data_IF_130473349082
#
_entry.id   IF_130473349082
#
_cell.length_a   1.000
_cell.length_b   1.000
_cell.length_c   1.000
_cell.angle_alpha   90.00
_cell.angle_beta   90.00
_cell.angle_gamma   90.00
#
_symmetry.space_group_name_H-M   'P 1'
#
loop_
_entity.id
_entity.type
_entity.pdbx_description
1 polymer ?
#
# COMPACT_ATOMS: atom_id res chain seq x y z
N UNK A 1 20.28 -31.59 -14.76
CA UNK A 1 19.18 -31.72 -16.14
C UNK A 1 17.84 -31.91 -15.46
N UNK A 2 17.26 -31.76 -17.12
CA UNK A 2 15.59 -31.57 -16.97
C UNK A 2 15.25 -33.11 -16.38
N UNK A 3 15.58 -33.91 -16.79
CA UNK A 3 15.01 -35.17 -15.91
C UNK A 3 14.88 -35.02 -13.94
N UNK A 4 16.40 -34.87 -13.65
CA UNK A 4 16.24 -34.68 -12.07
C UNK A 4 15.21 -33.05 -11.97
N UNK A 5 15.10 -32.29 -12.69
CA UNK A 5 14.07 -31.16 -12.51
C UNK A 5 12.54 -31.89 -12.31
N UNK A 6 12.44 -32.83 -13.06
CA UNK A 6 11.23 -33.24 -13.16
C UNK A 6 10.84 -34.03 -12.21
N UNK A 7 12.22 -35.07 -11.56
CA UNK A 7 12.02 -35.87 -10.33
C UNK A 7 11.86 -34.93 -8.77
N UNK A 8 12.27 -33.80 -8.78
CA UNK A 8 12.24 -32.86 -8.05
C UNK A 8 11.06 -32.17 -7.71
N UNK A 9 10.57 -31.64 -9.14
CA UNK A 9 8.71 -31.04 -9.54
C UNK A 9 8.13 -31.69 -8.79
N UNK A 10 7.63 -33.36 -9.63
CA UNK A 10 6.71 -34.04 -9.47
C UNK A 10 7.22 -34.28 -7.61
N UNK A 11 8.36 -34.69 -7.23
CA UNK A 11 7.97 -34.85 -6.31
C UNK A 11 7.40 -34.07 -4.96
N UNK A 12 8.00 -32.53 -5.17
CA UNK A 12 7.84 -31.49 -3.98
C UNK A 12 6.36 -31.40 -4.59
N UNK A 13 5.57 -31.17 -5.85
CA UNK A 13 3.97 -31.42 -5.90
C UNK A 13 3.48 -32.05 -5.36
N UNK A 14 3.83 -33.27 -5.12
CA UNK A 14 2.85 -34.60 -4.35
C UNK A 14 2.95 -34.21 -2.84
N UNK A 15 4.16 -33.71 -2.64
CA UNK A 15 4.21 -33.55 -0.99
C UNK A 15 3.41 -32.34 -0.81
N UNK A 16 3.17 -31.07 -1.09
CA UNK A 16 2.68 -29.61 -1.51
C UNK A 16 0.82 -30.29 -1.61
N UNK A 17 0.75 -31.10 -2.46
CA UNK A 17 -0.80 -31.94 -2.66
C UNK A 17 -1.09 -32.48 -0.92
N UNK A 18 -0.19 -33.03 -0.59
CA UNK A 18 -0.32 -34.36 0.55
C UNK A 18 -1.04 -33.31 1.87
N UNK A 19 -0.09 -32.26 1.80
CA UNK A 19 0.00 -31.44 3.23
C UNK A 19 -1.28 -30.26 3.45
N UNK A 20 -1.35 -30.14 1.88
CA UNK A 20 -2.84 -29.24 1.73
C UNK A 20 -4.22 -29.63 1.80
N UNK A 21 -3.85 -31.21 1.35
CA UNK A 21 -5.26 -32.05 1.87
C UNK A 21 -5.39 -32.92 3.17
N UNK A 22 -4.47 -32.89 3.78
CA UNK A 22 -4.14 -32.88 5.49
C UNK A 22 -4.81 -31.99 5.93
N UNK A 23 -4.58 -30.54 5.49
CA UNK A 23 -4.90 -29.51 6.62
C UNK A 23 -6.56 -29.39 6.18
N UNK A 24 -6.73 -29.21 4.54
CA UNK A 24 -8.44 -29.43 4.47
C UNK A 24 -9.16 -29.90 4.74
N UNK A 25 -8.68 -31.51 5.74
CA UNK A 25 -9.87 -32.34 5.90
C UNK A 25 -9.33 -31.96 7.44
N UNK A 26 -8.61 -31.36 8.09
CA UNK A 26 -8.88 -31.22 9.45
C UNK A 26 -9.39 -30.44 10.30
N UNK A 27 -10.73 -31.14 11.44
CA UNK A 27 -11.42 -30.42 12.38
C UNK A 27 -10.95 -29.13 13.08
N UNK A 28 -11.96 -27.51 12.62
CA UNK A 28 -12.96 -27.56 12.59
C UNK A 28 -13.22 -27.65 10.87
N UNK A 29 -12.71 -27.31 9.68
CA UNK A 29 -12.82 -27.98 8.99
C UNK A 29 -12.98 -28.91 8.25
N UNK A 30 -14.18 -29.35 8.14
CA UNK A 30 -15.02 -30.24 6.99
C UNK A 30 -14.83 -30.06 5.80
N UNK A 31 -13.97 -30.08 4.52
CA UNK A 31 -13.73 -30.12 3.54
C UNK A 31 -15.25 -30.52 2.85
N UNK A 32 -15.53 -29.61 2.04
CA UNK A 32 -16.95 -29.35 1.04
C UNK A 32 -16.58 -29.99 -0.54
N UNK A 33 -15.62 -30.57 -0.52
CA UNK A 33 -15.45 -31.28 -2.10
C UNK A 33 -14.41 -30.51 -2.59
N UNK A 34 -13.58 -29.13 -2.15
CA UNK A 34 -12.36 -28.37 -2.45
C UNK A 34 -11.18 -29.33 -2.15
N UNK A 35 -10.51 -29.42 -4.18
CA UNK A 35 -9.47 -30.33 -4.43
C UNK A 35 -8.22 -29.64 -4.56
N UNK A 36 -7.27 -30.39 -4.45
CA UNK A 36 -5.57 -29.40 -5.28
C UNK A 36 -5.64 -29.98 -6.52
N UNK A 37 -5.79 -29.16 -7.75
CA UNK A 37 -5.70 -29.65 -8.86
C UNK A 37 -4.44 -29.38 -9.39
N UNK A 38 -3.93 -30.13 -9.90
CA UNK A 38 -2.49 -29.88 -11.38
C UNK A 38 -2.66 -30.57 -12.24
N UNK A 39 -2.18 -29.68 -13.17
CA UNK A 39 -2.53 -30.52 -14.42
C UNK A 39 -1.79 -29.81 -15.86
N UNK A 40 -1.59 -30.03 -17.02
CA UNK A 40 -0.99 -29.77 -18.08
C UNK A 40 -2.07 -28.18 -18.33
N UNK A 41 -1.58 -27.30 -17.28
CA UNK A 41 -2.24 -26.09 -17.56
C UNK A 41 -1.48 -24.56 -18.27
N UNK A 42 -0.29 -24.93 -18.24
CA UNK A 42 0.79 -24.04 -18.83
C UNK A 42 1.33 -24.73 -20.25
N UNK A 43 1.19 -23.91 -21.23
CA UNK A 43 1.87 -24.07 -22.75
C UNK A 43 2.98 -23.54 -22.65
N UNK A 44 4.38 -23.77 -22.90
CA UNK A 44 5.44 -23.19 -23.11
C UNK A 44 6.41 -23.57 -24.20
N UNK A 45 6.65 -22.48 -25.02
CA UNK A 45 8.17 -22.73 -25.92
C UNK A 45 9.40 -22.73 -25.31
N UNK A 46 10.33 -22.75 -26.29
CA UNK A 46 11.56 -22.82 -25.89
C UNK A 46 12.22 -21.51 -25.86
N UNK A 47 13.00 -20.82 -25.11
CA UNK A 47 13.50 -19.74 -24.71
C UNK A 47 15.13 -19.61 -26.18
N UNK A 48 15.18 -20.49 -26.69
CA UNK A 48 15.95 -20.97 -27.95
C UNK A 48 17.78 -20.96 -27.39
N UNK A 49 18.23 -19.99 -28.34
CA UNK A 49 19.62 -19.71 -28.21
C UNK A 49 19.77 -17.71 -28.21
N UNK A 50 20.05 -17.58 -27.33
CA UNK A 50 20.30 -15.92 -26.81
C UNK A 50 21.71 -15.78 -26.90
N UNK A 51 22.16 -14.94 -27.84
CA UNK A 51 23.65 -14.63 -27.16
C UNK A 51 24.79 -15.30 -27.64
N UNK A 52 24.01 -16.77 -28.35
CA UNK A 52 25.17 -17.89 -29.18
C UNK A 52 24.91 -18.78 -27.88
N UNK A 53 24.22 -19.40 -27.17
CA UNK A 53 24.08 -19.84 -25.98
C UNK A 53 22.62 -20.31 -26.31
N UNK A 54 22.71 -21.89 -26.43
CA UNK A 54 21.47 -22.89 -26.22
C UNK A 54 21.16 -23.08 -25.09
N UNK A 55 19.77 -22.50 -24.51
CA UNK A 55 18.86 -22.86 -23.42
C UNK A 55 18.52 -24.37 -23.00
N UNK A 56 18.50 -24.75 -24.49
CA UNK A 56 17.61 -26.32 -24.53
C UNK A 56 16.51 -26.47 -24.14
N UNK A 57 16.30 -27.04 -22.64
CA UNK A 57 14.56 -27.39 -21.76
C UNK A 57 14.41 -26.06 -21.14
N UNK A 58 14.77 -25.08 -20.99
CA UNK A 58 14.71 -23.93 -20.54
C UNK A 58 13.41 -23.00 -21.83
N UNK A 59 12.54 -22.63 -20.89
CA UNK A 59 11.61 -22.17 -22.05
C UNK A 59 10.73 -21.06 -21.02
N UNK A 60 9.87 -20.54 -21.87
CA UNK A 60 8.78 -18.93 -21.38
C UNK A 60 7.18 -19.65 -21.82
N UNK A 61 6.54 -18.78 -20.59
CA UNK A 61 5.02 -19.28 -21.06
C UNK A 61 4.62 -19.10 -22.17
N UNK A 62 4.45 -19.49 -23.01
CA UNK A 62 3.82 -18.95 -24.28
C UNK A 62 2.17 -18.81 -24.12
N UNK A 63 0.87 -19.55 -22.78
CA UNK A 63 -0.38 -19.21 -22.75
C UNK A 63 -0.62 -19.97 -21.14
N UNK A 64 -1.25 -19.91 -20.56
CA UNK A 64 -2.09 -20.50 -19.91
C UNK A 64 -3.74 -20.40 -19.73
N UNK A 65 -3.93 -21.59 -19.51
CA UNK A 65 -5.78 -22.24 -19.98
C UNK A 65 -6.37 -21.79 -18.68
N UNK A 66 -6.81 -20.63 -18.93
CA UNK A 66 -7.38 -20.00 -17.90
C UNK A 66 -8.61 -19.93 -18.09
N UNK A 67 -9.46 -20.29 -18.85
CA UNK A 67 -10.89 -21.08 -18.87
C UNK A 67 -10.78 -21.89 -18.02
N UNK A 68 -10.15 -23.18 -18.17
CA UNK A 68 -9.98 -24.46 -16.76
C UNK A 68 -9.81 -23.59 -15.84
N UNK A 69 -8.37 -22.97 -15.55
CA UNK A 69 -8.19 -22.75 -14.31
C UNK A 69 -9.75 -21.75 -13.34
N UNK A 70 -10.41 -20.87 -14.28
CA UNK A 70 -11.32 -20.39 -13.67
C UNK A 70 -12.99 -21.64 -13.53
N UNK A 71 -12.92 -22.50 -14.31
CA UNK A 71 -13.59 -23.64 -14.15
C UNK A 71 -13.68 -24.20 -12.74
N UNK A 72 -11.94 -24.39 -12.83
CA UNK A 72 -11.93 -24.94 -11.07
C UNK A 72 -11.74 -24.84 -10.20
N UNK A 73 -11.36 -22.81 -10.11
CA UNK A 73 -11.81 -21.76 -9.06
C UNK A 73 -13.23 -21.83 -9.01
N UNK A 74 -14.12 -21.82 -9.39
CA UNK A 74 -16.08 -21.76 -9.39
C UNK A 74 -15.85 -23.15 -8.53
N UNK A 75 -15.66 -24.58 -8.95
CA UNK A 75 -15.52 -25.21 -7.93
C UNK A 75 -15.12 -25.12 -6.72
N UNK A 76 -14.87 -24.26 -6.15
CA UNK A 76 -13.67 -24.04 -5.00
C UNK A 76 -12.82 -24.78 -4.84
N UNK A 77 -11.89 -25.04 -6.01
CA UNK A 77 -10.76 -25.98 -5.65
C UNK A 77 -9.59 -25.05 -5.59
N UNK A 78 -8.45 -25.66 -5.42
CA UNK A 78 -7.21 -24.86 -5.42
C UNK A 78 -6.09 -25.12 -6.90
N UNK A 79 -5.71 -24.22 -7.49
CA UNK A 79 -5.21 -24.98 -8.41
C UNK A 79 -3.40 -24.75 -8.31
N UNK A 80 -3.16 -25.74 -8.61
CA UNK A 80 -1.53 -25.81 -8.30
C UNK A 80 -0.61 -26.30 -9.45
N UNK A 81 -0.06 -24.67 -10.05
CA UNK A 81 0.74 -24.44 -11.17
C UNK A 81 2.40 -25.27 -10.48
N UNK A 82 3.33 -25.85 -11.18
CA UNK A 82 4.39 -26.62 -11.79
C UNK A 82 4.97 -25.59 -12.19
N UNK A 83 6.27 -25.29 -12.04
CA UNK A 83 7.55 -24.30 -12.98
C UNK A 83 7.97 -25.39 -13.87
N UNK A 84 7.21 -26.28 -14.81
CA UNK A 84 7.43 -26.81 -15.54
C UNK A 84 5.93 -26.48 -16.79
N UNK A 85 6.00 -26.22 -18.07
CA UNK A 85 5.29 -26.33 -18.99
C UNK A 85 5.51 -27.42 -20.46
N UNK A 86 4.47 -27.30 -20.89
CA UNK A 86 4.73 -28.32 -22.11
C UNK A 86 4.17 -27.56 -23.83
N UNK A 87 5.11 -27.74 -25.00
CA UNK A 87 4.66 -27.53 -26.00
C UNK A 87 3.63 -28.03 -26.72
N UNK A 88 3.32 -28.22 -27.78
CA UNK A 88 2.24 -28.52 -28.44
C UNK A 88 2.95 -29.73 -29.08
N UNK A 89 4.62 -29.94 -29.48
CA UNK A 89 5.01 -30.69 -29.38
C UNK A 89 5.26 -32.16 -28.74
N UNK A 90 4.90 -32.13 -27.56
CA UNK A 90 5.19 -32.84 -26.47
C UNK A 90 6.51 -32.51 -25.96
N UNK A 91 7.30 -31.72 -25.97
CA UNK A 91 8.56 -31.23 -25.10
C UNK A 91 7.97 -30.99 -24.22
N UNK A 92 9.01 -31.25 -22.92
CA UNK A 92 8.64 -30.34 -21.55
C UNK A 92 9.78 -29.45 -21.64
N UNK A 93 9.86 -28.46 -20.77
CA UNK A 93 10.26 -26.93 -20.39
C UNK A 93 10.53 -26.69 -19.22
N UNK A 94 11.53 -26.43 -18.38
CA UNK A 94 11.57 -25.74 -17.03
C UNK A 94 11.53 -24.00 -16.82
N UNK A 95 10.42 -23.74 -15.96
CA UNK A 95 9.87 -22.47 -16.03
C UNK A 95 10.52 -21.75 -14.54
N UNK A 96 10.70 -20.28 -14.88
CA UNK A 96 10.82 -19.88 -14.07
C UNK A 96 9.02 -19.62 -13.11
N UNK A 97 9.12 -19.81 -11.71
CA UNK A 97 7.72 -19.65 -11.13
C UNK A 97 7.40 -18.51 -10.68
N UNK A 98 8.14 -16.98 -11.26
CA UNK A 98 8.07 -16.33 -10.94
C UNK A 98 7.11 -15.90 -12.17
N UNK A 99 7.71 -15.93 -12.87
CA UNK A 99 7.55 -15.93 -14.53
C UNK A 99 5.61 -16.09 -14.83
N UNK A 100 5.49 -17.27 -14.04
CA UNK A 100 4.69 -18.28 -14.09
C UNK A 100 3.18 -17.47 -13.58
N UNK A 101 3.69 -17.28 -12.21
CA UNK A 101 2.85 -16.33 -11.14
C UNK A 101 2.47 -14.90 -11.90
N UNK A 102 3.53 -14.63 -12.02
CA UNK A 102 3.02 -13.30 -13.00
C UNK A 102 1.89 -13.23 -14.43
N UNK A 103 2.37 -14.27 -15.05
CA UNK A 103 1.51 -14.45 -16.32
C UNK A 103 0.39 -15.07 -16.20
N UNK A 104 0.17 -15.75 -15.26
CA UNK A 104 -1.27 -16.43 -14.33
C UNK A 104 -1.76 -15.39 -14.07
N UNK A 105 -1.20 -14.30 -13.32
CA UNK A 105 -1.97 -13.43 -12.84
C UNK A 105 -2.73 -12.57 -13.72
N UNK A 106 -1.76 -11.76 -14.43
CA UNK A 106 -2.00 -11.05 -15.86
C UNK A 106 -3.60 -11.75 -16.27
N UNK A 107 -2.94 -13.06 -17.00
CA UNK A 107 -4.21 -13.68 -17.89
C UNK A 107 -5.59 -13.97 -17.06
N UNK A 108 -5.73 -14.03 -15.75
CA UNK A 108 -6.53 -14.00 -15.04
C UNK A 108 -7.23 -12.87 -14.43
N UNK A 109 -6.81 -11.84 -14.10
CA UNK A 109 -6.84 -10.17 -14.29
C UNK A 109 -7.22 -10.37 -12.70
N UNK A 110 -6.20 -10.80 -11.82
CA UNK A 110 -6.24 -10.86 -10.60
C UNK A 110 -5.83 -9.82 -9.70
N UNK A 111 -7.03 -9.68 -8.29
CA UNK A 111 -6.56 -8.84 -7.98
C UNK A 111 -5.35 -8.64 -7.03
N UNK A 112 -5.14 -9.69 -7.12
CA UNK A 112 -3.65 -9.34 -6.02
C UNK A 112 -3.07 -10.60 -6.66
N UNK A 113 -1.50 -10.52 -6.29
CA UNK A 113 -0.31 -11.33 -6.90
C UNK A 113 0.50 -11.26 -5.52
N UNK A 114 0.87 -12.70 -4.75
CA UNK A 114 1.06 -12.77 -3.76
C UNK A 114 2.69 -13.86 -4.19
N UNK A 115 4.13 -13.13 -4.09
CA UNK A 115 5.58 -13.83 -3.69
C UNK A 115 5.71 -14.02 -2.22
N UNK A 116 6.05 -15.71 -1.87
CA UNK A 116 7.17 -15.61 -0.89
C UNK A 116 8.22 -16.17 -1.05
N UNK A 117 8.51 -15.60 -0.91
CA UNK A 117 10.65 -15.94 -1.20
C UNK A 117 11.43 -16.04 0.12
N UNK A 118 12.36 -16.80 0.24
CA UNK A 118 13.23 -17.30 1.25
C UNK A 118 14.41 -16.47 0.84
N UNK A 119 14.77 -15.53 0.02
CA UNK A 119 15.85 -14.08 -0.95
C UNK A 119 15.30 -12.84 0.61
N UNK A 120 16.46 -13.00 1.00
CA UNK A 120 16.10 -11.25 1.77
C UNK A 120 16.19 -10.06 0.69
N UNK A 121 15.37 -9.82 0.31
CA UNK A 121 15.65 -8.68 -0.49
C UNK A 121 15.90 -7.08 -0.41
N UNK A 122 15.42 -7.05 0.76
CA UNK A 122 15.64 -5.89 1.81
C UNK A 122 15.21 -4.88 0.56
N UNK A 123 13.55 -5.04 0.69
CA UNK A 123 12.84 -4.05 -0.06
C UNK A 123 12.14 -3.17 0.31
N UNK A 124 12.14 -1.95 0.24
CA UNK A 124 10.70 -1.04 0.98
C UNK A 124 9.73 -1.39 1.19
N UNK A 125 8.80 -1.67 2.44
CA UNK A 125 7.44 -1.82 2.47
C UNK A 125 6.52 -1.79 1.60
N UNK A 126 7.12 -0.15 1.04
CA UNK A 126 5.84 0.06 -0.03
C UNK A 126 6.54 0.50 -1.12
N UNK A 127 6.55 0.22 -2.19
CA UNK A 127 7.12 0.66 -3.75
C UNK A 127 6.37 0.90 -4.89
N UNK A 128 6.16 2.10 -5.25
CA UNK A 128 5.29 3.13 -5.97
C UNK A 128 5.98 2.63 -7.56
N UNK A 129 5.63 2.37 -8.94
CA UNK A 129 5.85 2.64 -10.34
C UNK A 129 7.27 2.98 -10.07
N UNK A 130 7.46 4.30 -9.80
CA UNK A 130 9.20 5.07 -9.60
C UNK A 130 10.13 4.17 -8.96
N UNK A 131 9.22 4.23 -7.42
CA UNK A 131 10.88 2.92 -7.11
C UNK A 131 10.58 1.72 -8.01
N UNK A 132 9.70 1.02 -8.07
CA UNK A 132 9.79 -0.34 -9.18
C UNK A 132 10.88 -0.41 -10.13
N UNK A 133 10.88 1.08 -10.96
CA UNK A 133 11.47 1.60 -12.23
C UNK A 133 13.18 1.42 -11.58
N UNK A 134 13.09 2.12 -10.47
CA UNK A 134 14.58 2.13 -9.54
C UNK A 134 15.19 1.08 -9.54
N UNK A 135 14.34 -0.14 -8.90
CA UNK A 135 15.00 -1.53 -8.76
C UNK A 135 15.41 -1.99 -10.06
N UNK A 136 14.72 -1.96 -11.03
CA UNK A 136 14.42 -2.73 -12.04
C UNK A 136 16.09 -1.93 -12.94
N UNK A 137 16.51 -0.96 -13.20
CA UNK A 137 17.51 -0.57 -13.01
C UNK A 137 18.73 -0.37 -12.52
N UNK A 138 18.51 -0.40 -11.40
CA UNK A 138 19.86 -0.77 -10.13
C UNK A 138 19.61 -2.92 -10.30
N UNK A 139 19.16 -3.73 -10.83
CA UNK A 139 19.56 -4.99 -10.83
C UNK A 139 19.05 -5.79 -11.88
N UNK A 140 19.76 -4.97 -13.40
CA UNK A 140 19.09 -5.64 -14.32
C UNK A 140 19.24 -7.10 -15.64
N UNK A 141 19.70 -7.88 -14.20
CA UNK A 141 19.32 -8.92 -14.60
C UNK A 141 18.71 -9.91 -13.62
N UNK A 142 17.53 -9.25 -12.75
CA UNK A 142 16.51 -9.92 -11.74
C UNK A 142 15.07 -9.95 -12.13
N UNK A 143 15.33 -10.42 -13.21
CA UNK A 143 13.63 -10.44 -13.95
C UNK A 143 12.63 -10.54 -13.15
N UNK A 144 12.72 -11.01 -11.61
CA UNK A 144 11.01 -11.01 -10.58
C UNK A 144 10.65 -9.01 -10.54
N UNK A 145 11.96 -8.44 -11.12
CA UNK A 145 11.30 -7.16 -11.00
C UNK A 145 10.37 -6.70 -12.08
N UNK A 146 10.81 -7.08 -13.21
CA UNK A 146 10.51 -7.12 -14.89
C UNK A 146 8.82 -7.76 -14.26
N UNK A 147 8.60 -8.72 -13.83
CA UNK A 147 7.58 -9.75 -13.79
C UNK A 147 6.16 -9.34 -13.02
N UNK A 148 7.20 -8.27 -11.41
CA UNK A 148 6.42 -7.51 -11.14
C UNK A 148 5.51 -6.10 -11.75
N UNK A 149 6.65 -5.41 -12.52
CA UNK A 149 6.09 -4.02 -13.49
C UNK A 149 5.14 -4.57 -14.30
N UNK A 150 5.26 -5.99 -15.29
CA UNK A 150 4.49 -6.21 -16.13
C UNK A 150 3.28 -6.58 -15.54
N UNK A 151 2.90 -7.18 -14.24
CA UNK A 151 1.89 -7.54 -13.66
C UNK A 151 1.13 -5.96 -13.15
N UNK A 152 1.70 -5.40 -12.82
CA UNK A 152 1.15 -3.94 -12.23
C UNK A 152 1.01 -3.38 -13.41
N UNK A 153 1.31 -3.17 -14.82
CA UNK A 153 0.60 -2.60 -15.81
C UNK A 153 0.14 -3.17 -16.50
N UNK A 154 -0.68 -4.81 -16.31
CA UNK A 154 -1.58 -5.50 -16.85
C UNK A 154 -2.81 -5.52 -16.15
N UNK A 155 -2.57 -4.97 -14.87
CA UNK A 155 -4.33 -4.87 -14.54
C UNK A 155 -4.11 -5.50 -12.95
N UNK A 156 -3.20 -6.25 -12.48
CA UNK A 156 -2.80 -6.92 -10.96
C UNK A 156 -2.55 -5.29 -10.40
N UNK A 157 -3.64 -5.19 -9.63
CA UNK A 157 -3.71 -4.03 -8.62
C UNK A 157 -2.81 -3.86 -7.43
N UNK A 158 -2.16 -4.76 -6.77
CA UNK A 158 -1.35 -5.13 -6.09
C UNK A 158 -0.41 -6.44 -6.06
N UNK A 159 0.65 -6.44 -5.97
CA UNK A 159 1.85 -7.69 -5.61
C UNK A 159 2.55 -7.06 -4.47
N UNK A 160 2.89 -8.58 -3.28
CA UNK A 160 3.11 -8.39 -2.59
C UNK A 160 4.26 -9.47 -2.39
N UNK A 161 5.22 -9.04 -1.79
CA UNK A 161 6.63 -9.77 -1.42
C UNK A 161 6.48 -10.05 0.20
N UNK A 162 6.56 -11.44 0.17
CA UNK A 162 6.88 -12.11 1.66
C UNK A 162 7.87 -13.10 1.90
N UNK A 163 8.63 -12.75 3.20
CA UNK A 163 9.63 -13.58 3.30
C UNK A 163 9.55 -14.74 3.80
N UNK A 164 9.55 -15.90 3.17
CA UNK A 164 9.37 -17.52 3.67
C UNK A 164 9.36 -17.64 5.02
N UNK A 165 10.62 -17.20 5.67
CA UNK A 165 10.60 -17.64 6.93
C UNK A 165 10.04 -16.71 8.58
N UNK A 166 8.85 -15.92 8.09
CA UNK A 166 8.06 -15.08 8.59
C UNK A 166 6.94 -16.08 8.45
N UNK A 167 6.88 -16.85 10.10
CA UNK A 167 5.61 -18.10 10.60
C UNK A 167 4.39 -16.55 10.69
N UNK A 168 3.62 -17.50 9.52
CA UNK A 168 2.35 -16.90 9.50
C UNK A 168 1.98 -15.76 8.56
N UNK A 169 3.25 -15.36 7.54
CA UNK A 169 3.61 -14.28 6.86
C UNK A 169 2.62 -13.88 6.17
N UNK A 170 2.18 -15.08 5.16
CA UNK A 170 1.21 -14.62 4.13
C UNK A 170 -0.59 -13.75 5.02
N UNK A 171 -0.72 -14.67 6.25
CA UNK A 171 -2.44 -14.51 7.11
C UNK A 171 -1.93 -12.74 7.73
N UNK A 172 -0.53 -12.96 8.27
CA UNK A 172 0.00 -11.54 8.91
C UNK A 172 -0.32 -10.17 7.20
N UNK A 173 0.39 -10.99 6.48
CA UNK A 173 0.12 -9.36 5.18
C UNK A 173 -1.46 -9.58 4.90
N UNK A 174 -2.57 -10.49 4.81
CA UNK A 174 -3.53 -10.45 4.50
C UNK A 174 -4.29 -9.30 5.53
N UNK A 175 -4.57 -9.85 6.92
CA UNK A 175 -5.51 -9.87 7.86
C UNK A 175 -4.79 -8.35 8.58
N UNK A 176 -3.58 -7.91 8.73
CA UNK A 176 -2.98 -7.01 9.36
C UNK A 176 -2.90 -5.70 8.39
N UNK A 177 -3.15 -4.44 8.85
CA UNK A 177 -3.04 -3.22 8.02
C UNK A 177 -2.35 -2.62 7.63
N UNK A 178 -0.89 -3.16 7.84
CA UNK A 178 0.37 -2.60 7.63
C UNK A 178 1.26 -3.80 7.15
N UNK A 179 0.99 -4.78 7.55
CA UNK A 179 1.38 -6.43 6.91
C UNK A 179 3.30 -6.46 6.85
N UNK A 180 3.66 -7.26 6.23
CA UNK A 180 4.81 -7.67 6.88
C UNK A 180 6.34 -8.25 6.10
N UNK A 181 5.07 -7.46 4.58
CA UNK A 181 5.80 -7.75 3.20
C UNK A 181 5.93 -6.44 2.90
N UNK A 182 6.49 -6.62 1.53
CA UNK A 182 7.18 -5.62 0.77
C UNK A 182 5.83 -5.31 -0.50
N UNK A 183 5.02 -4.05 -0.36
CA UNK A 183 3.65 -4.12 -1.38
C UNK A 183 4.18 -3.24 -2.71
N UNK A 184 3.79 -3.84 -3.34
CA UNK A 184 3.57 -2.81 -4.61
C UNK A 184 2.62 -2.45 -5.18
N UNK A 185 2.24 -1.29 -6.22
CA UNK A 185 1.23 -1.16 -5.91
C UNK A 185 1.03 0.40 -7.23
N UNK A 186 0.06 0.03 -8.28
CA UNK A 186 0.16 0.97 -9.22
C UNK A 186 -0.74 2.58 -8.74
N UNK A 187 -1.01 2.51 -7.54
CA UNK A 187 -2.22 3.41 -6.71
C UNK A 187 -1.38 3.87 -5.75
N UNK A 188 -1.67 4.91 -5.17
CA UNK A 188 -0.78 5.34 -3.85
C UNK A 188 -1.66 4.46 -2.99
N UNK A 189 -0.55 4.12 -2.22
CA UNK A 189 -1.34 3.07 -0.94
C UNK A 189 -1.77 4.07 0.48
N UNK A 190 -1.04 5.10 0.10
CA UNK A 190 -1.29 6.20 1.23
C UNK A 190 -1.23 7.56 0.19
N UNK A 191 -2.37 8.47 0.95
CA UNK A 191 -2.54 9.52 -0.36
C UNK A 191 -3.41 10.56 0.92
N UNK A 192 -3.06 12.02 0.42
CA UNK A 192 -3.54 13.09 1.11
C UNK A 192 -4.84 13.52 0.29
N UNK A 193 -5.58 13.49 0.30
CA UNK A 193 -7.11 13.89 0.11
C UNK A 193 -7.71 15.08 0.09
N UNK A 194 -8.44 15.61 -0.09
CA UNK A 194 -9.45 16.34 0.79
C UNK A 194 -10.11 15.63 1.58
N UNK A 195 -11.04 15.65 2.34
CA UNK A 195 -11.90 15.81 3.49
C UNK A 195 -13.05 15.28 2.78
N UNK A 196 -14.23 13.87 3.02
CA UNK A 196 -15.59 13.90 2.60
C UNK A 196 -16.39 13.31 3.85
N UNK A 197 -17.60 14.07 4.02
CA UNK A 197 -18.07 13.18 4.58
C UNK A 197 -17.84 11.43 5.40
N UNK A 198 -17.60 10.49 4.59
CA UNK A 198 -16.77 9.70 4.84
C UNK A 198 -15.74 9.79 5.76
N UNK A 199 -14.95 10.73 5.95
CA UNK A 199 -14.21 10.79 6.64
C UNK A 199 -14.38 10.56 8.15
N UNK A 200 -15.36 11.52 8.73
CA UNK A 200 -15.59 12.43 9.41
C UNK A 200 -15.52 11.46 11.02
N UNK A 201 -15.73 10.01 10.58
CA UNK A 201 -15.67 8.64 12.05
C UNK A 201 -14.04 8.71 11.91
N UNK A 202 -13.28 8.57 10.81
CA UNK A 202 -12.18 8.46 11.19
C UNK A 202 -11.45 9.50 11.93
N UNK A 203 -11.95 10.77 11.22
CA UNK A 203 -11.36 12.48 11.84
C UNK A 203 -11.33 12.56 13.66
N UNK A 204 -12.64 11.86 13.97
CA UNK A 204 -13.13 12.13 15.45
C UNK A 204 -12.53 10.85 15.86
N UNK A 205 -12.53 9.65 15.37
CA UNK A 205 -11.11 8.65 16.32
C UNK A 205 -9.99 8.77 16.43
N UNK A 206 -9.41 9.85 15.13
CA UNK A 206 -8.11 10.36 15.30
C UNK A 206 -7.78 11.46 16.78
N UNK A 207 -8.83 12.31 16.73
CA UNK A 207 -8.33 13.43 17.38
C UNK A 207 -9.16 13.41 18.82
N UNK A 208 -10.05 12.72 19.20
CA UNK A 208 -10.66 12.31 20.59
C UNK A 208 -9.80 11.78 21.69
N UNK A 209 -8.58 11.45 21.46
CA UNK A 209 -7.75 11.11 22.27
C UNK A 209 -6.84 12.35 22.70
N UNK A 210 -6.62 13.34 21.73
CA UNK A 210 -5.85 14.45 21.83
C UNK A 210 -6.82 15.33 22.60
N UNK A 211 -8.00 15.40 22.29
CA UNK A 211 -9.22 16.31 22.86
C UNK A 211 -9.37 16.31 24.27
N UNK A 212 -9.06 15.09 24.66
CA UNK A 212 -9.66 14.48 25.54
C UNK A 212 -8.28 14.94 26.98
N UNK A 213 -7.04 14.87 25.73
CA UNK A 213 -5.79 15.45 26.98
C UNK A 213 -5.62 16.83 27.20
N UNK A 214 -6.40 17.56 26.02
CA UNK A 214 -6.78 19.08 26.21
C UNK A 214 -5.49 19.29 24.93
N UNK A 215 -5.07 18.47 24.61
CA UNK A 215 -3.99 19.18 23.15
C UNK A 215 -5.19 19.26 22.18
N UNK A 216 -5.91 19.03 21.53
CA UNK A 216 -7.02 19.79 20.86
C UNK A 216 -8.20 20.32 21.37
N UNK A 217 -8.89 21.32 20.61
CA UNK A 217 -10.20 21.80 21.13
C UNK A 217 -11.04 20.47 20.99
N UNK A 218 -12.17 20.29 21.32
CA UNK A 218 -13.65 19.38 21.30
C UNK A 218 -14.31 19.75 20.14
N UNK A 219 -14.55 19.11 18.76
CA UNK A 219 -15.37 19.19 17.78
C UNK A 219 -16.52 17.95 18.13
N UNK A 220 -17.61 18.76 17.99
CA UNK A 220 -18.99 17.73 18.05
C UNK A 220 -18.71 17.19 16.16
N UNK A 221 -19.50 16.34 15.92
CA UNK A 221 -19.88 15.71 14.56
C UNK A 221 -20.32 16.38 13.93
N UNK A 222 -21.04 17.10 14.11
CA UNK A 222 -22.13 18.24 13.48
C UNK A 222 -21.43 19.04 13.40
N UNK A 223 -20.29 19.75 13.76
CA UNK A 223 -19.67 20.80 13.26
C UNK A 223 -18.72 20.39 12.35
N UNK A 224 -17.73 19.06 12.61
CA UNK A 224 -17.01 17.99 11.44
C UNK A 224 -17.60 18.21 10.34
N UNK A 225 -19.00 17.45 10.56
CA UNK A 225 -20.07 17.54 9.05
C UNK A 225 -19.92 18.73 8.47
N UNK A 226 -20.45 19.89 9.14
CA UNK A 226 -20.33 21.15 8.35
C UNK A 226 -19.32 21.56 7.96
N UNK A 227 -17.55 21.64 8.27
CA UNK A 227 -16.89 22.16 8.48
C UNK A 227 -15.92 21.06 7.42
N UNK A 228 -16.56 20.27 7.43
CA UNK A 228 -15.64 19.14 6.15
C UNK A 228 -14.44 19.35 5.27
N UNK A 229 -15.02 20.17 4.50
CA UNK A 229 -14.43 20.81 3.29
C UNK A 229 -12.88 21.59 3.57
N UNK A 230 -12.85 22.49 5.07
CA UNK A 230 -11.85 22.82 5.23
C UNK A 230 -10.69 21.44 5.65
N UNK A 231 -11.09 20.25 5.76
CA UNK A 231 -10.45 19.34 6.32
C UNK A 231 -9.36 18.66 4.99
N UNK A 232 -8.20 18.04 5.22
CA UNK A 232 -7.33 17.44 4.75
C UNK A 232 -6.79 15.86 5.23
N UNK A 233 -7.10 15.20 4.72
CA UNK A 233 -6.50 13.88 5.63
C UNK A 233 -5.73 13.00 5.15
N UNK A 234 -4.72 12.24 5.42
CA UNK A 234 -3.67 10.94 5.04
C UNK A 234 -4.54 9.82 5.62
N UNK A 235 -4.80 9.07 4.55
CA UNK A 235 -5.80 8.04 4.01
C UNK A 235 -4.82 6.80 3.61
N UNK A 236 -5.09 5.59 4.69
CA UNK A 236 -4.55 4.47 4.53
C UNK A 236 -5.12 3.84 4.24
N UNK A 237 -5.52 2.84 3.48
CA UNK A 237 -6.31 1.38 3.48
C UNK A 237 -7.81 1.70 3.95
N UNK A 238 -8.61 3.01 3.47
CA UNK A 238 -9.44 3.36 4.42
C UNK A 238 -9.31 3.90 5.57
N UNK A 239 -8.48 3.74 6.12
CA UNK A 239 -8.23 4.30 7.51
C UNK A 239 -7.60 6.23 7.75
N UNK A 240 -8.25 6.38 8.39
CA UNK A 240 -7.80 7.92 8.67
C UNK A 240 -6.66 8.02 9.33
N UNK A 241 -5.33 8.27 8.87
CA UNK A 241 -3.91 8.26 9.68
C UNK A 241 -3.22 9.64 10.20
N UNK A 242 -3.75 10.47 9.73
CA UNK A 242 -3.70 11.64 9.68
C UNK A 242 -4.44 12.94 8.88
N UNK A 243 -4.92 14.47 9.81
CA UNK A 243 -5.97 14.87 9.27
C UNK A 243 -5.36 16.20 9.57
N UNK A 244 -5.63 17.39 9.13
CA UNK A 244 -5.29 18.74 9.31
C UNK A 244 -6.46 19.70 8.43
N UNK A 245 -6.86 20.66 9.00
CA UNK A 245 -7.77 21.64 8.52
C UNK A 245 -6.98 22.76 8.30
N UNK A 246 -7.55 23.47 7.41
CA UNK A 246 -7.22 24.96 7.16
C UNK A 246 -8.58 25.92 6.89
N UNK A 247 -8.82 26.79 7.67
CA UNK A 247 -9.72 27.83 7.77
C UNK A 247 -9.37 29.30 7.53
N UNK A 248 -10.26 29.39 6.53
CA UNK A 248 -9.71 31.51 6.11
C UNK A 248 -10.24 32.03 7.01
N UNK A 249 -9.96 33.12 7.39
CA UNK A 249 -9.92 33.86 8.42
C UNK A 249 -10.62 35.53 6.89
N UNK A 250 -12.03 35.25 7.17
CA UNK A 250 -12.54 36.66 6.59
C UNK A 250 -12.15 37.25 6.42
N UNK A 251 -12.25 38.52 5.26
CA UNK A 251 -11.87 39.80 4.93
C UNK A 251 -10.22 39.94 5.41
N UNK A 252 -9.23 38.37 4.63
CA UNK A 252 -7.94 38.64 5.75
C UNK A 252 -7.38 37.93 4.18
N UNK A 253 -5.94 38.17 3.86
CA UNK A 253 -5.03 36.94 3.17
C UNK A 253 -4.69 35.68 4.26
N UNK A 254 -5.22 35.50 5.43
CA UNK A 254 -4.58 34.63 6.25
C UNK A 254 -5.58 33.78 6.48
N UNK A 255 -4.57 32.35 6.61
CA UNK A 255 -5.43 30.93 6.99
C UNK A 255 -5.25 30.54 8.57
N UNK A 256 -6.10 29.75 8.86
CA UNK A 256 -5.40 28.97 10.01
C UNK A 256 -5.52 27.63 9.72
N UNK A 257 -4.13 27.02 9.82
CA UNK A 257 -3.54 25.75 10.39
C UNK A 257 -4.12 25.19 11.45
N UNK A 258 -5.30 24.50 11.84
CA UNK A 258 -5.45 23.75 13.12
C UNK A 258 -5.80 22.40 12.58
N UNK A 259 -6.06 21.37 14.01
CA UNK A 259 -6.21 19.97 13.97
C UNK A 259 -5.87 19.19 13.41
N UNK A 260 -4.61 19.62 13.11
CA UNK A 260 -3.23 19.06 12.76
C UNK A 260 -2.96 17.67 13.85
N UNK A 261 -2.97 16.71 13.63
CA UNK A 261 -3.26 15.36 14.03
C UNK A 261 -2.55 14.33 12.91
N UNK A 262 -1.28 13.35 13.59
CA UNK A 262 -1.10 12.16 12.69
C UNK A 262 -1.32 11.37 14.21
N UNK A 263 -1.41 9.96 13.78
CA UNK A 263 -2.16 8.87 14.59
C UNK A 263 -0.92 8.20 14.69
N UNK A 264 -1.04 7.91 16.47
CA UNK A 264 0.18 7.74 17.21
C UNK A 264 1.25 6.34 16.56
N UNK A 265 0.78 5.40 15.85
CA UNK A 265 1.84 4.17 15.24
C UNK A 265 2.09 4.49 14.00
N UNK A 266 1.99 6.00 13.64
CA UNK A 266 2.42 6.35 11.93
C UNK A 266 2.86 7.69 12.52
N UNK A 267 3.81 8.09 13.99
CA UNK A 267 4.37 9.10 13.94
C UNK A 267 6.44 8.44 13.46
N UNK A 268 6.85 9.45 12.98
CA UNK A 268 8.39 9.76 12.63
C UNK A 268 8.76 9.39 11.53
N UNK A 269 7.22 9.30 10.68
CA UNK A 269 7.60 9.17 8.80
C UNK A 269 7.21 10.39 7.90
N UNK A 270 7.50 11.38 8.41
CA UNK A 270 7.24 12.86 7.72
C UNK A 270 6.14 13.20 8.12
N UNK A 271 5.14 12.35 8.07
CA UNK A 271 3.13 12.87 7.40
C UNK A 271 2.91 14.11 8.58
N UNK A 272 3.64 14.55 9.07
CA UNK A 272 2.71 15.42 9.75
C UNK A 272 3.51 16.81 8.83
N UNK A 273 4.78 16.60 8.50
CA UNK A 273 5.42 17.57 7.18
C UNK A 273 4.45 17.66 6.15
N UNK A 274 3.87 16.22 5.91
CA UNK A 274 3.09 16.22 4.07
C UNK A 274 2.37 16.55 4.28
N UNK A 275 1.17 16.92 5.63
CA UNK A 275 0.17 17.48 5.52
C UNK A 275 0.45 19.03 5.94
N UNK A 276 1.45 19.60 6.13
CA UNK A 276 1.94 21.15 6.45
C UNK A 276 1.94 21.45 5.41
N UNK A 277 2.63 21.02 4.04
CA UNK A 277 3.43 20.85 3.20
C UNK A 277 1.77 20.79 2.21
N UNK A 278 1.24 20.03 2.36
CA UNK A 278 -0.31 20.21 1.41
C UNK A 278 -1.06 21.25 1.72
N UNK A 279 -1.15 21.79 3.22
CA UNK A 279 -2.17 22.82 3.53
C UNK A 279 -1.18 24.13 3.38
N UNK A 280 0.23 23.98 3.09
CA UNK A 280 1.15 25.31 2.60
C UNK A 280 0.43 25.42 1.13
N UNK A 281 0.54 24.78 0.31
CA UNK A 281 0.28 24.78 -0.95
C UNK A 281 -1.46 25.02 -1.37
N UNK A 282 -2.36 24.43 -0.65
CA UNK A 282 -3.74 24.54 -0.56
C UNK A 282 -4.04 26.33 -0.57
N UNK A 283 -3.32 26.76 0.69
CA UNK A 283 -3.27 27.89 1.34
C UNK A 283 -2.44 29.26 -0.11
N UNK A 284 -1.99 29.12 -0.46
CA UNK A 284 -0.92 29.58 -1.59
C UNK A 284 -2.39 29.58 -2.73
N UNK A 285 -2.99 28.51 -3.24
CA UNK A 285 -3.61 28.28 -4.21
C UNK A 285 -4.97 29.67 -4.05
N UNK A 286 -5.08 29.76 -2.95
CA UNK A 286 -6.28 30.52 -2.32
C UNK A 286 -5.67 31.93 -1.93
N UNK A 287 -4.73 32.35 -2.40
CA UNK A 287 -4.14 33.63 -2.54
C UNK A 287 -3.83 34.29 -0.98
N UNK A 288 -3.46 33.30 -0.14
CA UNK A 288 -3.47 33.43 0.90
C UNK A 288 -2.06 33.71 1.08
N UNK A 289 -1.09 34.85 1.96
CA UNK A 289 -0.06 35.07 2.29
C UNK A 289 0.47 34.57 3.53
N UNK A 290 -0.36 34.04 4.54
CA UNK A 290 0.27 34.18 6.03
C UNK A 290 -0.64 32.87 6.40
N UNK A 291 -0.22 31.81 7.28
CA UNK A 291 -0.34 30.78 7.90
C UNK A 291 -0.58 31.16 9.62
N UNK A 292 -1.38 30.79 10.22
CA UNK A 292 -1.64 31.44 11.48
C UNK A 292 -1.88 29.86 12.11
N UNK A 293 -1.10 29.69 13.38
CA UNK A 293 -1.50 28.07 13.83
C UNK A 293 -1.62 28.42 15.50
N UNK A 294 -2.34 27.81 16.31
CA UNK A 294 -2.27 27.82 18.07
C UNK A 294 -1.72 26.71 17.99
N UNK A 295 -1.13 26.55 19.34
CA UNK A 295 -0.78 25.72 19.94
C UNK A 295 0.03 25.82 21.72
N UNK A 296 -0.52 24.53 22.43
CA UNK A 296 -0.34 24.61 23.82
C UNK A 296 1.02 24.25 23.75
N UNK A 297 1.46 22.85 22.63
CA UNK A 297 2.48 22.12 23.62
C UNK A 297 3.61 21.91 22.33
N UNK A 298 2.91 21.96 20.99
CA UNK A 298 4.14 21.38 20.04
C UNK A 298 4.77 22.67 19.30
N UNK A 299 4.96 24.10 19.76
CA UNK A 299 5.77 25.42 19.31
C UNK A 299 6.86 25.07 18.91
N UNK A 300 7.97 24.42 19.09
CA UNK A 300 9.21 24.02 18.79
C UNK A 300 8.99 23.34 17.33
N UNK A 301 8.14 22.26 16.77
CA UNK A 301 7.71 21.33 15.67
C UNK A 301 7.57 22.71 14.73
N UNK A 302 6.74 23.61 14.91
CA UNK A 302 6.18 24.41 14.05
C UNK A 302 7.20 25.52 13.49
N UNK A 303 8.42 25.88 14.66
CA UNK A 303 9.01 26.79 14.54
C UNK A 303 10.25 26.36 13.98
N UNK A 304 10.38 25.04 13.59
CA UNK A 304 11.47 24.24 13.47
C UNK A 304 10.93 24.15 11.41
N UNK A 305 9.61 24.71 11.28
CA UNK A 305 8.87 24.40 9.66
C UNK A 305 9.13 25.90 9.50
N UNK A 306 9.88 27.14 9.61
CA UNK A 306 9.66 28.58 9.59
C UNK A 306 8.18 29.24 10.04
N UNK A 307 7.65 28.74 10.86
CA UNK A 307 6.93 29.64 11.96
C UNK A 307 7.64 30.52 12.59
N UNK A 308 7.28 31.88 12.71
CA UNK A 308 8.13 33.05 14.13
C UNK A 308 6.87 32.69 15.20
N UNK A 309 6.95 33.23 15.99
CA UNK A 309 6.44 33.72 17.91
C UNK A 309 5.10 34.75 17.36
N UNK A 310 4.01 34.63 16.88
CA UNK A 310 3.80 36.22 17.37
C UNK A 310 2.82 36.28 18.34
N UNK A 311 1.98 37.47 18.82
CA UNK A 311 1.53 37.72 19.96
C UNK A 311 0.04 37.90 19.32
N UNK A 312 -0.97 38.31 20.68
CA UNK A 312 -2.27 38.40 20.36
C UNK A 312 -2.32 39.35 19.53
N UNK A 313 -1.40 40.38 19.37
CA UNK A 313 -1.93 42.22 18.65
C UNK A 313 -1.86 41.43 17.16
N UNK A 314 -1.15 40.33 16.70
CA UNK A 314 -1.09 39.49 15.62
C UNK A 314 -2.21 39.12 14.73
N UNK A 315 -3.25 38.81 15.29
CA UNK A 315 -4.42 38.09 15.22
C UNK A 315 -4.99 39.03 14.69
N UNK A 316 -5.54 38.76 13.87
CA UNK A 316 -6.86 38.89 12.74
C UNK A 316 -8.05 39.78 13.97
N UNK A 317 -8.83 40.95 13.82
CA UNK A 317 -9.62 41.20 14.80
C UNK A 317 -10.89 40.02 15.18
N UNK A 318 -11.46 39.17 14.13
CA UNK A 318 -12.16 38.20 14.21
C UNK A 318 -11.60 37.21 14.99
N UNK A 319 -10.74 36.96 14.82
CA UNK A 319 -9.42 35.76 15.42
C UNK A 319 -9.55 36.76 16.97
N UNK A 320 -9.08 37.78 17.03
CA UNK A 320 -8.56 38.14 18.61
C UNK A 320 -9.93 38.42 19.74
N UNK A 321 -11.22 38.10 18.60
CA UNK A 321 -12.45 37.96 19.41
C UNK A 321 -12.66 36.68 20.11
N UNK A 322 -12.33 35.73 19.40
CA UNK A 322 -12.96 34.24 19.25
C UNK A 322 -11.60 33.29 20.09
N UNK A 323 -10.62 33.96 20.79
CA UNK A 323 -9.30 33.26 20.99
C UNK A 323 -9.50 33.00 22.93
N UNK A 324 -9.28 32.30 23.15
CA UNK A 324 -9.76 30.80 24.03
C UNK A 324 -8.55 31.60 24.99
N UNK A 325 -8.51 32.87 25.85
CA UNK A 325 -8.09 32.88 27.26
C UNK A 325 -7.39 32.20 27.93
N UNK A 326 -8.29 31.00 28.18
CA UNK A 326 -8.22 29.89 29.16
C UNK A 326 -7.04 28.82 29.07
N UNK A 327 -6.87 28.64 27.62
CA UNK A 327 -6.19 28.24 26.69
C UNK A 327 -4.36 28.63 26.79
N UNK A 328 -4.47 29.87 26.82
CA UNK A 328 -3.02 30.36 26.59
C UNK A 328 -2.18 30.00 25.49
N UNK A 329 -2.95 29.24 24.31
CA UNK A 329 -2.03 28.94 23.44
C UNK A 329 -1.17 30.10 22.47
N UNK A 330 -0.07 29.54 22.30
CA UNK A 330 1.16 30.71 21.94
C UNK A 330 0.73 30.23 20.19
N UNK A 331 0.82 31.57 19.85
CA UNK A 331 0.62 32.13 18.52
C UNK A 331 1.34 31.86 17.92
N UNK A 332 1.85 31.42 16.55
CA UNK A 332 2.58 31.12 15.37
C UNK A 332 2.25 32.01 13.91
N UNK A 333 2.89 32.03 13.65
CA UNK A 333 2.76 33.01 12.50
C UNK A 333 4.09 32.39 11.26
N UNK A 334 3.22 32.13 10.02
CA UNK A 334 4.73 31.63 8.69
C UNK A 334 3.66 32.71 7.71
N UNK A 335 4.83 33.30 7.10
CA UNK A 335 4.47 33.91 5.90
C UNK A 335 4.63 32.47 4.32
N UNK A 336 3.74 33.10 3.57
CA UNK A 336 3.97 32.13 2.74
C UNK A 336 4.11 32.69 1.81
N UNK A 337 5.81 32.40 1.25
CA UNK A 337 5.91 32.86 -0.39
C UNK A 337 5.43 32.33 -1.70
#
# INVERSE_FOLDING_TARGET
TLATAKNIIGGIRIDIENKLTSILNTPPSTNNGTGILSGNLITARPLGVIDGVDYKHTGEVRKVNTALIESLLAERNLVLLSPLGFSPTGETYNLRYEHIASFTAKAMQADKLIYIHAEDLNLPKQTEKQGLQTLINKYPGKHLYQDIDDALEQGVERVHMIHADIEGGLLLELYTRDGVGALFSTNNYEDICPATIEHVTGILDLIRPLEEKGILIKRSREQLELEIGNFSVIERDQKVIGCAACYLIPNTQVGELACLAIHPDYYGQQRGDTLLSYISEKAKKLDLNQLLVLTTQTTDWFQERGFSIGSIDDLPKAKKELYNYHRKSKILIKDLD
#
